data_IF_003163120199
#
_entry.id   IF_003163120199
#
_cell.length_a   1.000
_cell.length_b   1.000
_cell.length_c   1.000
_cell.angle_alpha   90.00
_cell.angle_beta   90.00
_cell.angle_gamma   90.00
#
_symmetry.space_group_name_H-M   'P 1'
#
loop_
_entity.id
_entity.type
_entity.pdbx_description
1 polymer ?
#
# COMPACT_ATOMS: atom_id res chain seq x y z
N UNK A 1 16.55 -10.06 25.49
CA UNK A 1 16.13 -9.37 24.35
C UNK A 1 15.46 -8.48 23.80
N UNK A 2 15.05 -7.25 23.77
CA UNK A 2 14.58 -6.07 24.29
C UNK A 2 13.13 -6.40 23.03
N UNK A 3 11.96 -6.51 23.74
CA UNK A 3 10.86 -6.22 22.53
C UNK A 3 10.98 -5.08 21.13
N UNK A 4 10.90 -5.02 19.96
CA UNK A 4 10.22 -3.96 18.96
C UNK A 4 9.50 -3.29 19.31
N UNK A 5 8.94 -2.62 20.58
CA UNK A 5 8.09 -1.37 20.74
C UNK A 5 8.49 -0.34 19.33
N UNK A 6 7.43 0.19 19.22
CA UNK A 6 7.79 1.78 18.06
C UNK A 6 9.08 2.39 18.87
N UNK A 7 10.29 2.39 18.03
CA UNK A 7 11.29 3.66 18.95
C UNK A 7 11.46 4.73 18.10
N UNK A 8 11.10 5.78 19.21
CA UNK A 8 11.24 7.40 18.82
C UNK A 8 12.56 7.72 18.98
N UNK A 9 13.44 8.18 17.66
CA UNK A 9 14.49 9.23 18.38
C UNK A 9 13.80 10.63 18.63
N UNK A 10 13.87 11.30 19.57
CA UNK A 10 13.60 12.51 19.65
C UNK A 10 15.15 13.33 19.71
N UNK A 11 15.12 14.39 19.07
CA UNK A 11 15.62 15.38 19.14
C UNK A 11 15.30 16.78 19.75
N UNK A 12 15.71 16.87 20.80
CA UNK A 12 15.13 17.94 21.31
C UNK A 12 15.92 19.12 20.60
N UNK A 13 15.22 20.52 20.02
CA UNK A 13 15.03 21.75 19.84
C UNK A 13 15.33 22.49 21.00
N UNK A 14 15.86 23.82 20.99
CA UNK A 14 16.10 25.25 21.72
C UNK A 14 14.72 25.17 23.19
N UNK A 15 13.46 25.08 22.37
CA UNK A 15 12.23 24.89 23.09
C UNK A 15 11.45 23.74 23.34
N UNK A 16 11.50 23.34 24.77
CA UNK A 16 10.77 22.01 25.48
C UNK A 16 9.59 22.37 25.48
N UNK A 17 8.81 22.62 23.91
CA UNK A 17 7.31 21.87 23.69
C UNK A 17 6.58 20.78 24.01
N UNK A 18 4.97 20.82 24.57
CA UNK A 18 4.66 19.49 24.92
C UNK A 18 4.04 18.38 23.99
N UNK A 19 4.58 18.26 22.46
CA UNK A 19 4.46 17.30 21.83
C UNK A 19 4.88 16.62 21.97
N UNK A 20 5.97 15.84 22.99
CA UNK A 20 6.53 15.36 23.50
C UNK A 20 5.27 14.31 24.26
N UNK A 21 4.59 14.60 24.93
CA UNK A 21 3.29 14.36 25.85
C UNK A 21 2.39 13.56 24.83
N UNK A 22 1.72 14.20 24.10
CA UNK A 22 0.97 14.18 22.65
C UNK A 22 1.47 12.54 21.79
N UNK A 23 2.93 12.41 21.84
CA UNK A 23 3.12 11.01 21.13
C UNK A 23 3.10 10.36 21.76
N UNK A 24 3.89 10.35 23.19
CA UNK A 24 4.17 9.65 24.54
C UNK A 24 2.54 9.05 25.12
N UNK A 25 1.30 9.75 24.35
CA UNK A 25 0.17 8.97 25.22
C UNK A 25 -0.56 8.12 23.88
N UNK A 26 -0.06 8.65 22.75
CA UNK A 26 -0.45 8.23 21.41
C UNK A 26 0.11 6.87 21.40
N UNK A 27 1.54 6.77 21.26
CA UNK A 27 2.07 5.47 21.73
C UNK A 27 1.82 4.75 22.44
N UNK A 28 1.69 5.05 23.81
CA UNK A 28 1.02 4.47 24.90
C UNK A 28 -0.43 3.31 24.38
N UNK A 29 -1.29 4.14 23.65
CA UNK A 29 -2.60 3.98 23.54
C UNK A 29 -2.76 2.97 21.94
N UNK A 30 -1.72 3.40 21.12
CA UNK A 30 -1.55 2.56 19.67
C UNK A 30 -0.05 1.83 19.76
N UNK A 31 0.51 0.75 21.12
CA UNK A 31 1.91 0.14 21.05
C UNK A 31 1.49 -1.20 20.98
N UNK A 32 -0.21 -1.16 20.82
CA UNK A 32 -0.71 -2.58 21.08
C UNK A 32 -0.35 -3.42 19.32
N UNK A 33 -0.26 -2.29 18.11
CA UNK A 33 -0.24 -2.84 16.98
C UNK A 33 1.31 -3.20 16.98
N UNK A 34 1.52 -4.47 16.91
CA UNK A 34 2.85 -5.06 17.19
C UNK A 34 3.56 -5.45 15.77
N UNK A 35 3.48 -3.94 14.90
CA UNK A 35 3.89 -4.27 14.05
C UNK A 35 4.49 -3.03 13.15
N UNK A 36 4.94 -2.20 13.79
CA UNK A 36 4.81 -0.89 13.42
C UNK A 36 6.04 -0.17 13.36
N UNK A 37 7.15 0.06 12.43
CA UNK A 37 7.85 0.36 12.13
C UNK A 37 8.97 1.38 12.90
N UNK A 38 10.27 1.26 13.24
CA UNK A 38 10.56 2.92 13.97
C UNK A 38 10.73 4.03 12.96
N UNK A 39 10.12 5.10 13.75
CA UNK A 39 10.21 6.09 13.12
C UNK A 39 10.99 7.03 13.84
N UNK A 40 11.54 7.86 13.56
CA UNK A 40 12.48 9.21 14.31
C UNK A 40 11.65 10.59 13.97
N UNK A 41 11.80 10.90 15.00
CA UNK A 41 10.78 12.13 15.54
C UNK A 41 11.82 13.61 15.68
N UNK A 42 11.93 14.50 14.81
CA UNK A 42 13.09 15.69 14.33
C UNK A 42 12.22 16.78 15.25
N UNK A 43 12.62 17.50 16.23
CA UNK A 43 11.74 18.40 16.75
C UNK A 43 12.63 20.44 16.30
N UNK A 44 11.59 20.82 16.08
CA UNK A 44 11.40 22.24 16.66
C UNK A 44 12.40 23.30 15.92
N UNK A 45 11.88 24.05 15.37
CA UNK A 45 12.49 25.80 14.54
C UNK A 45 12.86 26.49 14.66
N UNK A 46 14.61 26.31 15.40
CA UNK A 46 15.25 27.57 15.22
C UNK A 46 16.17 26.92 13.61
N UNK A 47 16.75 28.33 13.40
CA UNK A 47 17.47 28.18 11.85
C UNK A 47 18.72 27.41 12.01
N UNK A 48 19.19 27.08 13.27
CA UNK A 48 20.06 26.41 13.42
C UNK A 48 20.65 25.02 13.07
N UNK A 49 19.28 24.39 12.48
CA UNK A 49 19.05 22.97 12.21
C UNK A 49 20.01 22.84 10.43
N UNK A 50 20.19 24.04 9.73
CA UNK A 50 20.42 24.08 8.50
C UNK A 50 22.43 22.83 8.83
N UNK A 51 22.65 23.10 9.96
CA UNK A 51 24.13 22.40 10.06
C UNK A 51 23.64 20.91 11.22
N UNK A 52 22.20 20.99 11.40
CA UNK A 52 22.41 19.76 12.09
C UNK A 52 21.75 18.28 11.25
N UNK A 53 22.91 17.15 11.60
CA UNK A 53 22.47 16.34 10.93
C UNK A 53 20.86 15.51 11.43
N UNK A 54 20.24 15.61 10.44
CA UNK A 54 19.51 14.64 10.47
C UNK A 54 19.57 13.56 10.39
N UNK A 55 19.58 12.48 11.01
CA UNK A 55 19.79 11.02 10.52
C UNK A 55 18.98 10.09 9.15
N UNK A 56 19.52 10.61 8.49
CA UNK A 56 19.61 9.75 7.12
C UNK A 56 18.89 8.81 7.46
N UNK A 57 17.72 8.74 6.49
CA UNK A 57 16.96 7.21 6.60
C UNK A 57 17.81 6.22 6.55
N UNK A 58 17.67 4.88 7.54
CA UNK A 58 18.92 4.11 7.97
C UNK A 58 17.97 2.92 7.90
N UNK A 59 18.63 1.61 8.24
CA UNK A 59 17.83 0.43 8.74
C UNK A 59 17.78 0.56 9.99
N UNK A 60 17.87 1.34 11.24
CA UNK A 60 17.47 2.01 12.06
C UNK A 60 16.11 2.69 12.44
N UNK A 61 15.64 3.51 11.28
CA UNK A 61 14.50 4.50 10.85
C UNK A 61 13.73 4.70 9.76
N UNK A 62 12.68 4.19 9.47
CA UNK A 62 11.86 4.17 8.41
C UNK A 62 10.90 5.21 7.93
N UNK A 63 11.22 6.23 8.80
CA UNK A 63 10.76 7.24 8.61
C UNK A 63 11.17 8.51 9.36
N UNK A 64 11.32 9.67 8.73
CA UNK A 64 11.49 11.06 9.37
C UNK A 64 10.70 11.95 9.40
N UNK A 65 10.12 12.61 11.16
CA UNK A 65 9.24 13.73 11.14
C UNK A 65 9.59 15.10 11.68
N UNK A 66 9.16 16.10 11.07
CA UNK A 66 9.35 17.63 11.39
C UNK A 66 8.37 17.97 12.43
N UNK A 67 8.50 18.73 13.84
CA UNK A 67 7.39 19.04 14.03
C UNK A 67 7.49 20.79 13.87
N UNK A 68 6.68 21.34 13.61
CA UNK A 68 7.08 23.08 13.41
C UNK A 68 5.51 23.65 13.80
N UNK A 69 5.49 25.12 13.68
CA UNK A 69 4.43 26.21 13.18
C UNK A 69 3.99 25.82 12.03
N UNK A 70 2.42 26.15 11.69
CA UNK A 70 2.40 26.75 10.36
C UNK A 70 2.61 27.94 9.93
N UNK A 71 3.83 27.94 8.96
CA UNK A 71 4.25 29.02 8.17
C UNK A 71 5.00 28.49 6.75
N UNK A 72 4.81 29.40 5.70
CA UNK A 72 4.78 29.00 4.50
C UNK A 72 6.48 28.46 4.18
N UNK A 73 6.96 27.66 3.63
CA UNK A 73 8.78 27.24 3.54
C UNK A 73 9.04 25.97 4.63
N UNK A 74 7.80 25.73 5.36
CA UNK A 74 8.68 24.90 6.71
C UNK A 74 8.30 24.02 5.74
N UNK A 75 7.68 23.00 4.88
CA UNK A 75 7.31 21.84 4.11
C UNK A 75 8.84 22.15 3.50
N UNK A 76 9.11 22.79 2.78
CA UNK A 76 10.56 23.25 2.11
C UNK A 76 11.73 22.45 2.19
N UNK A 77 11.75 23.37 3.76
CA UNK A 77 13.05 23.42 4.48
C UNK A 77 12.87 21.29 5.49
N UNK A 78 11.79 20.95 5.83
CA UNK A 78 11.31 19.75 6.02
C UNK A 78 12.07 18.69 4.95
N UNK A 79 11.46 19.11 3.91
CA UNK A 79 12.28 18.21 2.94
C UNK A 79 13.45 18.42 2.45
N UNK A 80 14.39 19.39 2.41
CA UNK A 80 15.48 19.91 1.88
C UNK A 80 16.51 19.01 3.20
N UNK A 81 16.23 19.18 4.57
CA UNK A 81 16.37 17.95 5.52
C UNK A 81 16.61 16.40 5.45
N UNK A 82 15.54 16.17 4.59
CA UNK A 82 14.68 14.16 4.12
C UNK A 82 14.13 13.98 5.38
N UNK A 83 13.14 15.11 5.94
CA UNK A 83 12.06 14.53 6.43
C UNK A 83 10.63 14.39 5.55
N UNK A 84 10.04 13.66 5.84
CA UNK A 84 8.97 12.32 5.23
C UNK A 84 7.47 13.19 5.54
N UNK A 85 7.64 13.70 6.58
CA UNK A 85 6.52 14.60 6.59
C UNK A 85 6.73 15.82 7.72
N UNK A 86 5.65 16.68 7.96
CA UNK A 86 5.52 17.64 8.83
C UNK A 86 4.17 17.47 9.64
N UNK A 87 4.67 17.55 10.80
CA UNK A 87 3.75 17.61 12.02
C UNK A 87 3.65 18.98 12.50
N UNK A 88 2.55 19.71 12.07
CA UNK A 88 1.89 21.19 12.07
C UNK A 88 1.45 21.08 13.82
N UNK A 89 2.18 22.25 14.72
CA UNK A 89 1.76 21.93 16.01
C UNK A 89 0.31 22.88 16.01
N UNK A 90 -0.56 22.19 16.60
CA UNK A 90 -1.56 22.75 17.40
C UNK A 90 -2.76 21.71 16.60
N UNK A 91 -2.37 20.64 15.52
CA UNK A 91 -3.01 19.63 14.95
C UNK A 91 -3.84 18.43 15.51
N UNK A 92 -5.03 18.39 15.55
CA UNK A 92 -5.96 17.57 16.15
C UNK A 92 -5.36 16.15 16.80
N UNK A 93 -5.62 15.60 17.29
CA UNK A 93 -4.53 14.38 17.74
C UNK A 93 -4.80 13.17 17.17
N UNK A 94 -6.18 13.24 16.04
CA UNK A 94 -6.24 12.17 15.80
C UNK A 94 -5.92 12.46 13.66
N UNK A 95 -5.70 13.45 13.62
CA UNK A 95 -4.74 13.90 12.22
C UNK A 95 -3.31 13.49 12.59
N UNK A 96 -2.59 13.49 13.80
CA UNK A 96 -1.46 13.34 13.98
C UNK A 96 -1.52 11.82 14.49
N UNK A 97 -2.31 11.19 14.62
CA UNK A 97 -2.68 9.48 14.36
C UNK A 97 -2.40 8.93 13.21
N UNK A 98 -3.13 10.00 12.61
CA UNK A 98 -3.44 9.07 10.96
C UNK A 98 -2.11 9.53 10.20
N UNK A 99 -1.80 10.52 10.54
CA UNK A 99 -0.10 10.83 9.78
C UNK A 99 1.07 9.54 10.45
N UNK A 100 0.72 9.70 11.74
CA UNK A 100 1.88 8.12 11.74
C UNK A 100 1.70 6.98 11.74
N UNK A 101 0.52 6.32 11.47
CA UNK A 101 -0.01 5.15 11.08
C UNK A 101 0.51 5.24 9.48
N UNK A 102 0.36 6.27 8.46
CA UNK A 102 0.42 6.11 7.49
C UNK A 102 1.86 6.19 7.10
N UNK A 103 2.65 6.71 8.01
CA UNK A 103 4.18 6.88 8.06
C UNK A 103 5.05 5.36 8.25
N UNK A 104 4.46 4.78 9.24
CA UNK A 104 4.51 3.18 9.12
C UNK A 104 4.07 2.34 8.21
N UNK A 105 3.12 2.69 8.04
CA UNK A 105 2.70 1.98 6.03
C UNK A 105 3.56 2.42 5.20
N UNK A 106 3.86 3.31 5.23
CA UNK A 106 4.44 3.94 3.99
C UNK A 106 6.01 3.36 3.90
N UNK A 107 6.98 3.04 4.97
CA UNK A 107 7.61 2.21 5.69
C UNK A 107 7.50 1.02 5.53
N UNK A 108 6.50 0.12 5.65
CA UNK A 108 6.36 -1.52 5.43
C UNK A 108 6.25 -1.61 3.90
N UNK A 109 6.22 -0.95 2.99
CA UNK A 109 6.18 -0.98 1.99
C UNK A 109 7.45 -0.53 0.88
N UNK A 110 7.94 0.62 1.84
CA UNK A 110 9.37 0.99 1.11
C UNK A 110 10.20 -0.23 1.26
N UNK A 111 10.32 -0.85 2.34
CA UNK A 111 11.31 -2.12 2.95
C UNK A 111 10.96 -3.43 1.75
N UNK A 112 9.39 -3.26 1.85
CA UNK A 112 8.87 -4.42 1.06
C UNK A 112 9.65 -4.65 -0.41
N UNK A 113 9.47 -3.35 -1.01
CA UNK A 113 10.05 -2.57 -2.40
C UNK A 113 11.94 -3.02 -2.67
N UNK A 114 12.32 -2.73 -1.39
CA UNK A 114 13.94 -2.77 -1.75
C UNK A 114 14.35 -4.58 -0.90
N UNK A 115 13.26 -5.41 -0.86
CA UNK A 115 13.23 -6.51 -0.38
C UNK A 115 12.97 -7.26 -1.85
N UNK A 116 12.04 -7.00 -2.08
CA UNK A 116 11.79 -7.55 -3.66
C UNK A 116 12.62 -7.42 -4.87
N UNK A 117 13.19 -6.36 -4.37
CA UNK A 117 14.24 -5.95 -5.53
C UNK A 117 15.66 -6.85 -5.15
N UNK A 118 16.51 -6.64 -3.90
CA UNK A 118 17.14 -7.24 -3.65
C UNK A 118 16.84 -9.58 -4.38
N UNK A 119 15.67 -9.39 -4.00
CA UNK A 119 15.18 -10.75 -4.52
C UNK A 119 15.38 -11.26 -6.12
N UNK A 120 15.12 -9.97 -6.99
CA UNK A 120 14.47 -9.92 -8.42
C UNK A 120 16.11 -10.06 -8.94
N UNK A 121 17.07 -9.30 -8.17
CA UNK A 121 18.31 -9.43 -8.92
C UNK A 121 19.15 -10.28 -9.00
N UNK A 122 18.44 -11.75 -8.19
CA UNK A 122 18.65 -13.19 -8.37
C UNK A 122 17.98 -13.55 -9.49
N UNK A 123 17.40 -12.80 -10.30
CA UNK A 123 16.34 -13.10 -11.61
C UNK A 123 16.89 -12.45 -12.68
N UNK A 124 18.04 -11.26 -12.33
CA UNK A 124 17.99 -10.26 -13.52
C UNK A 124 19.01 -11.08 -14.57
N UNK A 125 18.34 -10.65 -16.18
CA UNK A 125 19.30 -11.12 -16.97
C UNK A 125 20.50 -10.60 -16.94
N UNK A 126 21.29 -11.74 -17.45
CA UNK A 126 23.08 -11.00 -17.34
C UNK A 126 23.06 -9.90 -18.12
N UNK A 127 23.80 -8.86 -17.85
CA UNK A 127 24.06 -7.17 -18.55
C UNK A 127 24.38 -7.42 -19.90
N UNK A 128 23.17 -7.04 -20.77
CA UNK A 128 23.52 -7.11 -22.24
C UNK A 128 24.39 -5.57 -22.34
N UNK A 129 25.66 -6.00 -22.92
CA UNK A 129 26.93 -5.50 -23.73
C UNK A 129 26.38 -4.90 -25.05
N UNK A 130 25.83 -3.65 -24.84
CA UNK A 130 25.46 -2.51 -25.80
C UNK A 130 24.03 -2.25 -25.66
N UNK A 131 22.90 -2.39 -24.77
CA UNK A 131 21.81 -1.49 -24.83
C UNK A 131 22.50 -0.27 -24.18
N UNK A 132 22.45 0.90 -24.26
CA UNK A 132 22.26 2.15 -23.16
C UNK A 132 20.92 1.63 -22.16
N UNK A 133 21.41 2.45 -21.17
CA UNK A 133 20.29 2.41 -20.22
C UNK A 133 19.22 3.45 -20.36
N UNK A 134 18.75 3.57 -21.64
CA UNK A 134 17.83 4.56 -22.35
C UNK A 134 16.11 4.18 -22.50
N UNK A 135 16.00 3.06 -22.08
CA UNK A 135 14.99 2.61 -22.15
C UNK A 135 13.66 2.60 -20.70
N UNK A 136 14.73 3.56 -19.92
CA UNK A 136 14.17 4.32 -18.99
C UNK A 136 12.92 5.11 -19.67
N UNK A 137 11.70 4.40 -19.63
CA UNK A 137 10.51 5.20 -20.02
C UNK A 137 10.86 6.46 -19.20
N UNK A 138 10.33 7.64 -19.39
CA UNK A 138 10.60 8.53 -18.39
C UNK A 138 9.00 8.81 -17.44
N UNK A 139 9.52 8.31 -16.07
CA UNK A 139 8.14 8.37 -15.36
C UNK A 139 7.06 9.41 -16.08
N UNK A 140 5.58 9.06 -16.25
CA UNK A 140 4.79 9.42 -16.94
C UNK A 140 4.39 10.16 -15.63
N UNK A 141 4.10 11.74 -15.85
CA UNK A 141 4.04 12.64 -14.62
C UNK A 141 2.40 11.87 -14.23
N UNK A 142 2.63 12.17 -12.62
CA UNK A 142 1.38 11.24 -11.99
C UNK A 142 0.19 11.86 -12.45
N UNK A 143 -0.39 10.95 -12.65
CA UNK A 143 -1.90 11.52 -12.58
C UNK A 143 -2.72 11.13 -11.53
N UNK A 144 -3.43 12.46 -11.15
CA UNK A 144 -4.17 12.93 -10.02
C UNK A 144 -5.41 13.14 -10.62
N UNK A 145 -6.56 12.75 -9.91
CA UNK A 145 -8.30 13.14 -10.15
C UNK A 145 -8.98 13.57 -9.04
N UNK A 146 -9.14 14.97 -9.50
CA UNK A 146 -9.59 15.96 -8.83
C UNK A 146 -11.22 15.76 -8.49
N UNK A 147 -12.18 14.99 -7.27
CA UNK A 147 -13.54 14.89 -7.37
C UNK A 147 -14.10 15.79 -6.86
N UNK A 148 -15.46 16.35 -7.22
CA UNK A 148 -15.98 17.55 -6.53
C UNK A 148 -15.93 18.86 -7.30
N UNK A 149 -16.43 20.01 -6.71
CA UNK A 149 -17.09 21.08 -7.94
C UNK A 149 -15.97 22.15 -7.99
N UNK A 150 -15.53 22.44 -9.07
CA UNK A 150 -14.74 23.06 -9.42
C UNK A 150 -15.05 24.84 -8.43
N UNK A 151 -13.55 24.82 -7.58
CA UNK A 151 -13.05 26.29 -6.95
C UNK A 151 -12.51 26.79 -6.80
N UNK A 152 -12.18 27.71 -5.81
CA UNK A 152 -10.98 28.14 -5.42
C UNK A 152 -9.86 27.08 -4.76
N UNK A 153 -10.28 26.09 -3.77
CA UNK A 153 -10.04 24.82 -3.18
C UNK A 153 -9.20 24.36 -4.15
N UNK A 154 -9.81 23.62 -5.36
CA UNK A 154 -9.60 22.43 -6.54
C UNK A 154 -8.50 23.06 -6.80
N UNK A 155 -8.46 25.09 -7.13
CA UNK A 155 -7.17 25.51 -8.01
C UNK A 155 -6.18 25.60 -6.97
N UNK A 156 -5.95 25.50 -5.51
CA UNK A 156 -4.93 25.92 -4.51
C UNK A 156 -4.37 24.38 -4.60
N UNK A 157 -4.51 23.02 -4.93
CA UNK A 157 -4.52 21.80 -5.01
C UNK A 157 -3.79 21.70 -6.50
N UNK A 158 -4.15 22.14 -7.86
CA UNK A 158 -3.75 22.21 -9.13
C UNK A 158 -2.59 23.21 -8.60
N UNK A 159 -2.33 24.56 -8.31
CA UNK A 159 -1.23 25.25 -8.41
C UNK A 159 0.16 24.36 -7.10
N UNK A 160 -0.27 23.65 -6.05
CA UNK A 160 0.67 23.13 -5.76
C UNK A 160 1.29 21.63 -6.20
N UNK A 161 0.80 21.39 -7.34
CA UNK A 161 1.24 20.56 -7.90
C UNK A 161 1.25 20.77 -9.79
N UNK A 162 1.80 22.10 -10.04
CA UNK A 162 1.82 22.24 -11.57
C UNK A 162 3.46 22.28 -11.65
N UNK A 163 2.89 21.49 -13.22
CA UNK A 163 4.25 21.06 -13.50
C UNK A 163 4.67 19.68 -12.62
N UNK A 164 4.43 19.33 -11.64
CA UNK A 164 4.71 17.90 -11.40
C UNK A 164 3.62 16.84 -11.69
N UNK A 165 2.11 17.25 -11.98
CA UNK A 165 1.24 16.15 -11.84
C UNK A 165 0.49 16.05 -13.36
N UNK A 166 -0.10 15.46 -14.00
CA UNK A 166 -1.29 15.16 -15.24
C UNK A 166 -2.60 15.24 -13.82
N UNK A 167 -3.59 16.31 -14.46
CA UNK A 167 -4.61 16.37 -13.68
C UNK A 167 -6.27 16.19 -14.27
N UNK A 168 -7.04 15.08 -13.70
CA UNK A 168 -8.18 15.45 -14.49
C UNK A 168 -9.19 15.57 -13.37
N UNK A 169 -10.58 15.53 -13.76
CA UNK A 169 -11.46 16.25 -13.25
C UNK A 169 -12.49 15.82 -13.21
N UNK A 170 -13.69 15.66 -12.01
CA UNK A 170 -14.78 14.37 -12.13
C UNK A 170 -15.89 15.38 -11.40
N UNK A 171 -17.08 16.07 -11.37
CA UNK A 171 -18.04 17.00 -10.54
C UNK A 171 -18.54 15.98 -9.55
N UNK A 172 -18.95 13.99 -10.23
CA UNK A 172 -19.75 13.57 -9.19
C UNK A 172 -19.07 12.23 -9.09
N UNK A 173 -19.34 11.66 -8.02
CA UNK A 173 -18.47 10.17 -7.57
C UNK A 173 -18.63 9.15 -8.83
N UNK A 174 -20.00 9.29 -9.48
CA UNK A 174 -20.24 8.39 -10.67
C UNK A 174 -19.03 8.56 -12.02
N UNK A 175 -18.64 10.23 -12.11
CA UNK A 175 -17.50 10.53 -13.45
C UNK A 175 -16.35 9.52 -12.61
N UNK A 176 -16.27 9.90 -11.74
CA UNK A 176 -14.90 9.85 -10.79
C UNK A 176 -14.43 8.01 -11.14
N UNK A 177 -15.61 6.89 -10.46
CA UNK A 177 -15.54 5.85 -11.18
C UNK A 177 -15.60 5.46 -12.36
N UNK A 178 -16.36 6.02 -13.67
CA UNK A 178 -15.78 5.45 -15.11
C UNK A 178 -13.97 6.41 -15.24
N UNK A 179 -13.92 7.25 -15.13
CA UNK A 179 -12.52 7.44 -15.03
C UNK A 179 -11.47 6.51 -14.46
N UNK A 180 -11.81 6.22 -13.18
CA UNK A 180 -10.80 5.14 -12.96
C UNK A 180 -11.08 3.63 -13.23
N UNK A 181 -12.38 3.27 -14.18
CA UNK A 181 -12.34 2.28 -14.71
C UNK A 181 -11.65 2.18 -16.19
N UNK A 182 -11.11 3.57 -16.30
CA UNK A 182 -10.19 3.73 -17.82
C UNK A 182 -8.91 4.66 -17.59
N UNK A 183 -8.68 5.05 -16.68
CA UNK A 183 -7.12 5.28 -16.49
C UNK A 183 -6.72 4.94 -15.21
N UNK A 184 -5.40 4.76 -14.98
CA UNK A 184 -5.01 4.31 -13.30
C UNK A 184 -4.91 6.37 -12.69
N UNK A 185 -5.15 6.14 -11.63
CA UNK A 185 -4.73 7.21 -11.10
C UNK A 185 -3.85 6.77 -9.49
N UNK A 186 -2.89 7.79 -9.24
CA UNK A 186 -1.73 8.29 -8.44
C UNK A 186 -2.34 8.68 -7.07
N UNK A 187 -3.08 9.19 -6.67
CA UNK A 187 -4.07 9.85 -6.02
C UNK A 187 -5.72 10.43 -6.55
N UNK A 188 -6.59 10.85 -5.79
CA UNK A 188 -7.66 11.14 -5.84
C UNK A 188 -7.44 12.06 -4.59
N UNK A 189 -8.01 13.52 -5.20
CA UNK A 189 -8.59 14.74 -3.81
C UNK A 189 -9.69 15.04 -4.21
N UNK A 190 -10.67 15.19 -2.99
CA UNK A 190 -11.70 15.43 -2.95
C UNK A 190 -11.52 16.57 -2.52
N UNK A 191 -12.31 17.48 -3.36
CA UNK A 191 -12.20 18.81 -3.26
C UNK A 191 -14.04 19.40 -3.29
N UNK A 192 -14.40 21.06 -2.61
CA UNK A 192 -15.27 21.84 -2.34
C UNK A 192 -16.36 21.01 -1.90
N UNK A 193 -16.22 19.88 -0.55
CA UNK A 193 -17.42 19.22 -0.10
C UNK A 193 -17.06 20.25 1.60
N UNK A 194 -18.35 20.81 1.69
CA UNK A 194 -18.28 21.47 2.80
C UNK A 194 -19.33 21.05 4.32
N UNK A 195 -20.39 19.57 3.39
CA UNK A 195 -21.19 19.24 4.66
C UNK A 195 -20.90 17.92 4.41
N UNK A 196 -20.98 17.39 5.97
CA UNK A 196 -20.65 15.97 6.74
C UNK A 196 -21.43 15.29 6.03
N UNK A 197 -22.92 15.07 5.68
CA UNK A 197 -23.62 14.23 4.91
C UNK A 197 -23.01 13.86 3.27
N UNK A 198 -22.79 15.00 2.69
CA UNK A 198 -22.22 14.73 1.11
C UNK A 198 -20.56 14.14 1.33
N UNK A 199 -20.15 14.41 2.24
CA UNK A 199 -18.84 13.82 2.64
C UNK A 199 -19.17 11.98 2.44
N UNK A 200 -20.22 11.78 3.90
CA UNK A 200 -20.55 10.59 3.98
C UNK A 200 -21.04 9.33 2.90
N UNK A 201 -21.57 10.27 2.42
CA UNK A 201 -22.18 9.63 0.83
C UNK A 201 -21.40 9.91 -0.52
N UNK A 202 -20.74 10.39 -0.66
CA UNK A 202 -19.19 9.93 -1.40
C UNK A 202 -18.40 8.62 -0.93
N UNK A 203 -17.97 8.85 0.14
CA UNK A 203 -17.27 7.79 0.87
C UNK A 203 -17.90 6.53 0.62
N UNK A 204 -19.06 6.34 1.29
CA UNK A 204 -20.06 5.41 0.71
C UNK A 204 -20.30 5.02 -0.51
N UNK A 205 -20.52 5.42 -1.46
CA UNK A 205 -20.54 5.33 -2.91
C UNK A 205 -18.79 4.55 -3.86
N UNK A 206 -17.77 5.18 -2.91
CA UNK A 206 -16.39 4.68 -3.36
C UNK A 206 -16.17 3.45 -2.65
N UNK A 207 -16.70 3.16 -1.62
CA UNK A 207 -16.49 1.95 -0.53
C UNK A 207 -16.92 0.29 -1.50
N UNK A 208 -17.87 0.64 -2.28
CA UNK A 208 -18.72 0.33 -2.86
C UNK A 208 -17.45 -0.59 -3.91
N UNK A 209 -16.56 0.35 -4.53
CA UNK A 209 -16.05 -0.05 -5.67
C UNK A 209 -14.29 -0.34 -4.85
N UNK A 210 -14.03 0.41 -4.21
CA UNK A 210 -12.58 0.31 -3.50
C UNK A 210 -12.34 -1.22 -3.15
N UNK A 211 -10.69 -1.05 -3.89
CA UNK A 211 -10.24 -2.07 -3.89
C UNK A 211 -8.95 -2.03 -3.00
N UNK A 212 -8.31 -3.09 -2.34
CA UNK A 212 -6.52 -2.79 -2.01
C UNK A 212 -5.86 -2.03 -3.07
N UNK A 213 -6.15 -2.07 -4.43
CA UNK A 213 -5.55 -1.63 -5.59
C UNK A 213 -6.15 0.21 -5.87
N UNK A 214 -6.92 0.49 -4.45
CA UNK A 214 -7.29 2.28 -4.74
C UNK A 214 -5.99 3.06 -4.59
N UNK A 215 -6.42 4.00 -5.30
CA UNK A 215 -5.40 5.22 -5.19
C UNK A 215 -5.59 5.95 -4.17
N UNK A 216 -4.35 6.95 -3.63
CA UNK A 216 -4.49 7.32 -2.03
C UNK A 216 -5.51 8.57 -1.83
N UNK A 217 -6.06 8.31 -1.04
CA UNK A 217 -7.84 9.39 -1.14
C UNK A 217 -7.30 10.37 -0.28
N UNK A 218 -7.09 11.71 -0.71
CA UNK A 218 -6.97 12.98 0.27
C UNK A 218 -8.10 13.93 -0.31
N UNK A 219 -8.69 14.33 1.14
CA UNK A 219 -9.56 15.34 1.47
C UNK A 219 -8.80 16.43 1.52
N UNK A 220 -9.13 17.15 0.84
CA UNK A 220 -8.58 19.26 0.69
C UNK A 220 -9.78 19.59 1.34
N UNK A 221 -10.05 19.91 2.86
CA UNK A 221 -10.86 20.40 3.74
C UNK A 221 -11.34 21.97 3.18
N UNK A 222 -12.45 22.99 2.99
CA UNK A 222 -12.53 23.58 2.82
C UNK A 222 -12.61 24.60 4.23
N UNK A 223 -12.43 25.61 4.69
CA UNK A 223 -12.18 26.49 6.21
C UNK A 223 -13.56 26.58 6.52
N UNK A 224 -14.84 26.29 6.08
CA UNK A 224 -15.94 26.35 6.99
C UNK A 224 -16.86 25.41 6.35
N UNK A 225 -16.31 24.25 5.89
CA UNK A 225 -16.49 22.90 6.48
C UNK A 225 -17.31 23.01 8.27
N UNK A 226 -18.58 22.07 7.92
CA UNK A 226 -19.20 22.09 9.04
C UNK A 226 -18.63 20.42 9.81
N UNK A 227 -17.89 19.81 8.89
CA UNK A 227 -17.26 18.17 10.01
C UNK A 227 -15.66 18.41 9.93
N UNK A 228 -15.53 17.91 11.08
CA UNK A 228 -13.98 18.19 11.45
C UNK A 228 -13.00 16.96 10.69
N UNK A 229 -11.74 17.11 10.68
CA UNK A 229 -10.63 16.32 9.51
C UNK A 229 -10.65 15.17 10.46
N UNK A 230 -10.91 14.49 11.59
CA UNK A 230 -11.23 13.50 11.89
C UNK A 230 -11.96 12.25 11.51
N UNK A 231 -13.39 13.43 11.08
CA UNK A 231 -14.53 12.88 10.59
C UNK A 231 -14.20 11.48 8.94
N UNK A 232 -13.20 12.92 8.44
CA UNK A 232 -13.13 12.52 7.00
C UNK A 232 -12.03 11.29 7.29
N UNK A 233 -11.04 11.29 7.83
CA UNK A 233 -10.27 9.73 8.06
C UNK A 233 -11.18 8.52 9.07
N UNK A 234 -11.74 8.68 9.27
CA UNK A 234 -12.89 7.97 9.95
C UNK A 234 -13.49 7.33 8.77
N UNK A 235 -13.79 8.15 8.19
CA UNK A 235 -14.48 7.33 7.05
C UNK A 235 -13.64 6.97 5.62
N UNK A 236 -12.30 6.63 6.04
CA UNK A 236 -11.19 6.29 4.93
C UNK A 236 -10.53 7.08 4.27
N UNK A 237 -10.54 8.55 4.48
CA UNK A 237 -9.22 9.43 4.03
C UNK A 237 -7.71 8.81 4.12
N UNK A 238 -7.10 8.79 3.18
CA UNK A 238 -5.36 8.68 3.89
C UNK A 238 -4.92 9.99 4.09
N UNK A 239 -5.16 11.18 3.88
CA UNK A 239 -5.49 12.24 4.80
C UNK A 239 -6.40 13.30 4.41
N UNK A 240 -6.10 14.54 5.12
CA UNK A 240 -6.69 15.80 5.39
C UNK A 240 -5.44 16.44 5.48
N UNK A 241 -6.27 17.71 4.33
CA UNK A 241 -4.84 18.87 3.38
C UNK A 241 -5.97 19.68 4.32
N UNK A 242 -6.08 21.29 4.98
CA UNK A 242 -6.82 21.89 4.98
C UNK A 242 -6.45 23.16 3.54
N UNK A 243 -7.24 23.51 3.01
CA UNK A 243 -7.39 24.41 2.01
C UNK A 243 -6.91 26.00 2.39
N UNK A 244 -6.39 26.19 4.04
CA UNK A 244 -5.90 27.07 4.59
C UNK A 244 -4.57 26.55 4.92
N UNK A 245 -3.92 25.59 4.51
CA UNK A 245 -2.17 25.31 4.57
C UNK A 245 -1.62 26.12 3.52
N UNK A 246 -0.30 26.80 3.69
CA UNK A 246 0.72 26.88 2.64
C UNK A 246 0.72 26.27 1.58
N UNK A 247 1.06 26.28 0.24
CA UNK A 247 1.37 25.68 -0.71
C UNK A 247 2.24 24.65 -0.64
N UNK A 248 3.55 25.05 0.05
CA UNK A 248 4.39 23.82 0.75
C UNK A 248 4.07 23.18 1.05
N UNK A 249 3.53 22.91 1.94
CA UNK A 249 2.77 21.86 2.88
C UNK A 249 1.74 21.28 2.11
N UNK A 250 0.57 21.46 1.27
CA UNK A 250 -0.01 21.29 0.05
C UNK A 250 0.65 20.26 -0.80
N UNK A 251 1.62 21.01 -1.57
CA UNK A 251 2.38 19.93 -2.19
C UNK A 251 3.30 19.15 -1.50
N UNK A 252 4.19 19.28 -0.19
CA UNK A 252 4.66 17.89 0.18
C UNK A 252 3.57 16.86 0.72
N UNK A 253 2.29 17.17 1.18
CA UNK A 253 1.50 16.34 1.55
C UNK A 253 0.60 15.44 0.05
N UNK A 254 0.45 16.16 -0.54
CA UNK A 254 0.01 15.21 -2.36
C UNK A 254 0.98 14.60 -2.31
N UNK A 255 2.27 15.14 -2.79
CA UNK A 255 3.69 14.57 -3.17
C UNK A 255 3.90 12.83 -2.66
N UNK A 256 3.92 13.25 -1.32
CA UNK A 256 3.43 11.91 0.03
C UNK A 256 2.55 11.01 -1.19
N UNK A 257 1.39 11.05 -0.85
CA UNK A 257 0.26 10.82 -1.21
C UNK A 257 0.24 9.67 -2.35
N UNK A 258 1.13 10.71 -3.53
CA UNK A 258 1.33 10.02 -4.57
C UNK A 258 2.68 8.87 -4.87
N UNK A 259 3.83 9.63 -3.75
CA UNK A 259 4.74 8.63 -3.65
C UNK A 259 4.30 7.06 -3.18
N UNK A 260 3.40 7.33 -2.19
CA UNK A 260 2.97 5.73 -1.54
C UNK A 260 2.17 4.94 -2.35
N UNK A 261 1.42 5.98 -3.79
CA UNK A 261 0.80 4.77 -4.41
C UNK A 261 1.56 4.26 -5.51
N UNK A 262 2.67 4.63 -5.60
CA UNK A 262 3.75 4.48 -6.83
C UNK A 262 4.33 3.50 -6.02
N UNK A 263 4.97 3.23 -4.78
CA UNK A 263 5.46 2.09 -4.11
C UNK A 263 4.29 0.81 -4.23
N UNK A 264 2.77 1.30 -3.83
CA UNK A 264 1.71 0.04 -4.17
C UNK A 264 2.00 -0.65 -5.63
N UNK A 265 2.34 0.69 -6.72
CA UNK A 265 1.93 0.02 -8.10
C UNK A 265 2.93 -0.50 -8.31
N UNK A 266 4.14 -0.40 -7.53
CA UNK A 266 5.46 -1.15 -7.85
C UNK A 266 5.34 -2.93 -7.43
N UNK A 267 5.32 -2.73 -6.41
CA UNK A 267 5.06 -3.78 -5.79
C UNK A 267 3.81 -4.60 -6.45
N UNK A 268 2.72 -4.56 -6.74
CA UNK A 268 1.98 -4.86 -7.72
C UNK A 268 1.92 -5.52 -9.34
N UNK A 269 2.93 -4.57 -9.51
CA UNK A 269 3.45 -5.36 -10.97
C UNK A 269 4.99 -6.09 -10.82
N UNK A 270 4.98 -6.34 -10.16
CA UNK A 270 6.53 -7.50 -9.44
C UNK A 270 7.24 -5.98 -10.37
N UNK A 271 7.71 -4.95 -10.01
CA UNK A 271 8.81 -4.28 -10.68
C UNK A 271 10.39 -4.65 -10.88
N UNK A 272 11.39 -5.42 -12.30
CA UNK A 272 12.25 -5.59 -11.40
C UNK A 272 12.52 -7.10 -11.82
N UNK A 273 11.28 -7.97 -11.68
CA UNK A 273 11.42 -9.51 -11.73
C UNK A 273 11.55 -9.84 -13.14
N UNK A 274 11.98 -9.10 -14.31
CA UNK A 274 12.07 -9.45 -15.31
C UNK A 274 12.37 -10.40 -15.94
N UNK A 275 11.47 -11.29 -16.45
CA UNK A 275 11.94 -12.63 -16.72
C UNK A 275 11.62 -13.94 -15.49
N UNK A 276 11.07 -12.91 -14.39
CA UNK A 276 10.67 -14.30 -13.45
C UNK A 276 9.27 -14.60 -13.17
N UNK A 277 8.04 -13.60 -13.73
CA UNK A 277 7.19 -13.60 -14.42
C UNK A 277 6.42 -14.90 -15.21
N UNK A 278 5.34 -15.69 -14.64
CA UNK A 278 4.67 -16.11 -15.33
C UNK A 278 4.04 -15.51 -16.61
N UNK A 279 4.17 -16.04 -17.94
CA UNK A 279 3.52 -15.27 -19.09
C UNK A 279 2.19 -15.21 -19.08
N UNK A 280 1.42 -16.43 -18.72
CA UNK A 280 0.20 -16.22 -18.84
C UNK A 280 -0.35 -15.27 -17.98
N UNK A 281 -0.30 -15.61 -16.56
CA UNK A 281 -1.35 -15.06 -15.48
C UNK A 281 -0.51 -12.93 -15.44
N UNK A 282 0.60 -13.26 -15.36
CA UNK A 282 1.55 -11.65 -15.06
C UNK A 282 1.95 -11.89 -13.83
N UNK A 283 1.85 -12.60 -12.93
CA UNK A 283 2.31 -13.14 -11.12
C UNK A 283 3.60 -13.45 -11.63
N UNK A 284 4.31 -13.63 -9.89
CA UNK A 284 5.83 -14.35 -10.40
C UNK A 284 5.66 -16.13 -10.73
N UNK A 285 6.38 -16.27 -11.17
CA UNK A 285 6.79 -17.71 -11.06
C UNK A 285 7.40 -18.75 -9.73
N UNK A 286 7.01 -20.10 -9.96
CA UNK A 286 7.28 -20.48 -8.63
C UNK A 286 8.73 -20.41 -8.21
N UNK A 287 9.47 -20.40 -8.98
CA UNK A 287 11.20 -20.19 -8.67
C UNK A 287 11.46 -18.43 -8.40
N UNK A 288 11.19 -17.72 -8.51
CA UNK A 288 11.04 -16.44 -7.80
C UNK A 288 10.12 -16.06 -6.38
N UNK A 289 9.20 -16.71 -6.38
CA UNK A 289 7.96 -17.20 -5.45
C UNK A 289 8.74 -17.70 -3.92
N UNK A 290 9.94 -19.20 -4.48
CA UNK A 290 10.48 -19.99 -3.74
C UNK A 290 11.63 -19.01 -3.32
N UNK A 291 12.68 -18.23 -4.21
CA UNK A 291 13.38 -17.62 -3.51
C UNK A 291 12.89 -16.21 -2.42
N UNK A 292 12.03 -15.80 -2.70
CA UNK A 292 11.57 -14.61 -1.79
C UNK A 292 11.30 -15.80 -0.70
N UNK A 293 10.54 -16.58 -0.36
CA UNK A 293 10.04 -16.91 0.97
C UNK A 293 11.35 -17.53 1.25
N UNK A 294 11.82 -17.70 0.83
CA UNK A 294 13.40 -18.45 1.50
C UNK A 294 13.93 -17.17 1.75
N UNK A 295 14.41 -16.12 0.89
CA UNK A 295 14.96 -15.19 2.25
C UNK A 295 14.45 -14.21 3.17
N UNK A 296 12.85 -14.35 3.34
CA UNK A 296 11.98 -13.89 4.20
C UNK A 296 11.54 -14.71 4.99
N UNK A 297 11.94 -16.21 4.97
CA UNK A 297 12.28 -16.83 6.31
C UNK A 297 13.93 -17.24 6.83
N UNK A 298 14.55 -16.30 6.11
CA UNK A 298 16.06 -16.81 6.38
C UNK A 298 16.00 -15.42 7.55
N UNK A 299 14.93 -14.94 7.87
CA UNK A 299 14.93 -13.31 8.73
C UNK A 299 14.27 -13.99 9.65
N UNK A 300 15.50 -14.21 11.51
CA UNK A 300 14.65 -14.69 12.63
C UNK A 300 13.64 -13.86 13.70
N UNK A 301 12.70 -13.29 13.01
CA UNK A 301 12.12 -11.96 12.98
C UNK A 301 10.98 -12.24 11.85
N UNK A 302 10.64 -13.00 11.84
CA UNK A 302 9.38 -13.50 10.58
C UNK A 302 8.33 -13.31 11.46
N UNK A 303 7.63 -11.75 11.87
CA UNK A 303 6.42 -11.47 12.76
C UNK A 303 5.24 -12.60 12.14
N UNK A 304 4.36 -13.24 12.52
CA UNK A 304 3.25 -13.72 12.42
C UNK A 304 2.61 -13.82 10.73
N UNK A 305 3.35 -14.54 10.04
CA UNK A 305 3.31 -14.64 8.67
C UNK A 305 2.96 -15.63 8.12
N UNK A 306 2.03 -16.02 6.58
CA UNK A 306 1.77 -17.22 6.68
C UNK A 306 2.01 -17.16 5.13
N UNK A 307 2.56 -18.99 5.02
CA UNK A 307 2.32 -19.00 3.16
C UNK A 307 0.84 -19.55 3.05
N UNK A 308 -0.02 -18.83 2.08
CA UNK A 308 -1.11 -19.57 1.41
C UNK A 308 -1.33 -20.22 0.25
N UNK A 309 -1.71 -21.16 -0.21
CA UNK A 309 -2.07 -22.16 -1.07
C UNK A 309 -3.49 -22.12 -1.80
N UNK A 310 -3.86 -21.72 -3.13
CA UNK A 310 -4.79 -21.07 -3.70
C UNK A 310 -4.88 -22.64 -4.96
N UNK A 311 -5.61 -23.53 -4.81
CA UNK A 311 -6.22 -24.30 -5.98
C UNK A 311 -7.07 -23.91 -6.55
N UNK A 312 -7.16 -23.79 -8.12
CA UNK A 312 -8.16 -23.81 -8.67
C UNK A 312 -9.37 -24.97 -9.00
N UNK A 313 -9.99 -25.46 -8.92
CA UNK A 313 -11.28 -26.34 -9.50
C UNK A 313 -11.62 -26.40 -11.15
N UNK A 314 -12.14 -27.11 -11.58
CA UNK A 314 -12.80 -26.74 -12.95
C UNK A 314 -11.93 -26.43 -14.28
N UNK A 315 -10.32 -26.02 -14.16
CA UNK A 315 -9.49 -25.72 -15.02
C UNK A 315 -9.24 -26.15 -15.82
N UNK A 316 -9.36 -27.50 -15.61
CA UNK A 316 -9.36 -29.15 -16.84
C UNK A 316 -10.75 -29.08 -17.62
N UNK A 317 -11.98 -29.00 -16.91
CA UNK A 317 -12.93 -28.55 -17.52
C UNK A 317 -12.95 -27.89 -18.57
N UNK A 318 -12.72 -26.61 -17.95
CA UNK A 318 -13.18 -25.57 -18.84
C UNK A 318 -11.99 -25.39 -20.20
N UNK A 319 -10.81 -26.11 -19.93
CA UNK A 319 -9.28 -26.49 -21.12
C UNK A 319 -10.56 -27.60 -21.82
N UNK A 320 -11.08 -28.44 -21.19
CA UNK A 320 -11.83 -29.34 -22.46
C UNK A 320 -12.77 -28.58 -23.50
N UNK A 321 -13.48 -27.77 -22.69
CA UNK A 321 -14.53 -27.14 -23.13
C UNK A 321 -14.39 -26.09 -24.14
N UNK A 322 -13.24 -25.38 -24.36
CA UNK A 322 -13.17 -23.71 -24.23
C UNK A 322 -11.34 -24.13 -24.75
N UNK A 323 -10.33 -24.83 -25.12
CA UNK A 323 -9.26 -25.44 -25.01
C UNK A 323 -8.46 -24.67 -24.27
N UNK A 324 -7.22 -24.73 -24.52
CA UNK A 324 -6.18 -23.58 -23.43
C UNK A 324 -6.18 -22.59 -23.62
N UNK A 325 -6.54 -21.75 -24.69
CA UNK A 325 -7.13 -20.30 -24.46
C UNK A 325 -7.81 -19.58 -23.80
N UNK A 326 -8.64 -20.78 -23.27
CA UNK A 326 -10.10 -19.98 -22.90
C UNK A 326 -9.66 -20.58 -20.97
N UNK A 327 -8.64 -21.56 -20.79
CA UNK A 327 -8.07 -21.49 -19.78
C UNK A 327 -7.36 -20.88 -19.38
N UNK A 328 -6.17 -20.09 -20.28
CA UNK A 328 -5.30 -18.37 -20.12
C UNK A 328 -5.88 -17.73 -20.02
N UNK A 329 -7.37 -17.70 -20.57
CA UNK A 329 -8.01 -16.39 -20.20
C UNK A 329 -8.62 -16.76 -18.30
N UNK A 330 -8.88 -17.29 -18.02
CA UNK A 330 -9.62 -17.92 -16.85
C UNK A 330 -8.22 -17.33 -15.94
N UNK A 331 -7.17 -17.56 -16.41
CA UNK A 331 -5.76 -18.29 -15.19
C UNK A 331 -5.78 -16.57 -15.22
N UNK A 332 -5.93 -15.48 -16.11
CA UNK A 332 -5.80 -14.52 -16.21
C UNK A 332 -6.95 -13.17 -15.51
N UNK A 333 -8.10 -13.71 -15.73
CA UNK A 333 -9.36 -13.36 -15.04
C UNK A 333 -8.86 -12.85 -13.47
N UNK A 334 -8.45 -14.62 -12.97
CA UNK A 334 -8.41 -15.23 -11.15
C UNK A 334 -7.16 -14.64 -10.78
N UNK A 335 -6.24 -14.31 -11.62
CA UNK A 335 -4.56 -13.73 -11.17
C UNK A 335 -4.96 -11.93 -10.95
N UNK A 336 -5.46 -11.51 -12.07
CA UNK A 336 -5.57 -10.49 -11.97
C UNK A 336 -6.64 -9.49 -10.66
N UNK A 337 -7.89 -10.59 -10.84
CA UNK A 337 -8.64 -10.16 -9.05
C UNK A 337 -8.27 -10.50 -8.03
N UNK A 338 -7.34 -11.41 -8.10
CA UNK A 338 -6.67 -11.73 -6.36
C UNK A 338 -5.55 -10.97 -6.48
N UNK A 339 -4.56 -10.72 -7.18
CA UNK A 339 -3.69 -9.10 -7.60
C UNK A 339 -4.87 -7.74 -6.73
N UNK A 340 -5.52 -7.77 -7.47
CA UNK A 340 -6.84 -6.00 -6.90
C UNK A 340 -6.74 -6.65 -5.54
N UNK A 341 -7.52 -7.33 -5.33
CA UNK A 341 -8.28 -7.65 -3.91
C UNK A 341 -7.07 -8.08 -2.23
N UNK A 342 -5.84 -8.58 -2.76
CA UNK A 342 -4.89 -8.47 -1.82
C UNK A 342 -3.94 -7.21 -1.62
N UNK A 343 -3.20 -7.52 -0.08
CA UNK A 343 -2.44 -6.01 -0.32
C UNK A 343 -1.34 -5.64 -1.00
N UNK A 344 -0.81 -4.42 -1.20
CA UNK A 344 0.25 -4.52 -2.13
C UNK A 344 1.59 -5.24 -1.41
N UNK A 345 2.07 -5.09 -0.21
CA UNK A 345 2.81 -6.05 0.65
C UNK A 345 2.48 -7.44 0.07
N UNK A 346 1.55 -7.72 0.16
CA UNK A 346 1.59 -9.25 0.16
C UNK A 346 2.20 -10.19 -1.59
N UNK A 347 2.65 -11.27 -1.42
CA UNK A 347 3.51 -11.50 -2.33
C UNK A 347 2.23 -12.79 -2.78
N UNK A 348 1.95 -12.27 -4.61
CA UNK A 348 1.24 -13.42 -5.35
C UNK A 348 2.02 -13.83 -6.29
N UNK A 349 1.52 -14.93 -6.41
CA UNK A 349 2.76 -16.09 -7.28
C UNK A 349 2.00 -17.02 -7.70
N UNK A 350 2.10 -17.84 -9.46
CA UNK A 350 1.35 -18.70 -10.16
C UNK A 350 2.41 -19.54 -9.83
N UNK A 351 2.41 -21.24 -8.45
CA UNK A 351 2.87 -22.05 -8.27
C UNK A 351 2.96 -23.40 -8.97
N UNK A 352 1.85 -22.81 -9.91
CA UNK A 352 1.54 -24.45 -10.96
C UNK A 352 0.64 -23.91 -11.88
N UNK A 353 -0.09 -24.87 -12.41
CA UNK A 353 -0.61 -24.98 -13.71
C UNK A 353 -2.16 -24.41 -13.44
N UNK A 354 -2.65 -24.86 -12.11
CA UNK A 354 -3.78 -24.38 -11.10
C UNK A 354 -3.84 -23.99 -10.27
N UNK A 355 -2.45 -23.41 -10.00
CA UNK A 355 -2.12 -22.74 -8.74
C UNK A 355 -1.54 -21.67 -8.12
N UNK A 356 -2.12 -20.86 -7.41
CA UNK A 356 -1.74 -19.63 -7.14
C UNK A 356 -0.78 -19.75 -5.32
N UNK A 357 0.03 -19.26 -4.87
CA UNK A 357 0.83 -18.72 -4.01
C UNK A 357 0.71 -17.69 -3.35
N UNK A 358 0.70 -17.12 -2.27
CA UNK A 358 0.09 -16.12 -1.35
C UNK A 358 1.14 -15.82 -0.40
N UNK A 359 2.47 -15.18 -0.10
CA UNK A 359 2.88 -14.89 1.18
C UNK A 359 2.29 -13.76 1.63
N UNK A 360 1.57 -13.95 2.78
CA UNK A 360 1.29 -12.71 4.15
C UNK A 360 1.75 -12.71 4.88
N UNK A 361 2.39 -11.57 5.39
CA UNK A 361 2.85 -10.77 6.33
C UNK A 361 1.74 -10.21 7.09
N UNK A 362 2.34 -9.87 8.97
CA UNK A 362 1.09 -9.51 9.77
C UNK A 362 0.38 -9.91 9.71
N UNK A 363 -0.22 -11.34 9.72
CA UNK A 363 -1.38 -12.00 9.91
C UNK A 363 -1.57 -12.97 11.34
N UNK A 364 -2.45 -12.59 11.79
CA UNK A 364 -2.81 -13.37 12.74
C UNK A 364 -3.07 -15.02 12.56
N UNK A 365 -2.83 -15.65 12.95
CA UNK A 365 -3.08 -17.72 12.78
C UNK A 365 -4.96 -17.24 12.32
N UNK A 366 -5.69 -16.70 14.24
CA UNK A 366 -6.75 -16.71 13.92
C UNK A 366 -7.86 -15.74 12.50
N UNK A 367 -7.28 -15.45 12.46
CA UNK A 367 -7.30 -14.45 10.73
C UNK A 367 -7.43 -15.53 9.17
N UNK A 368 -6.55 -16.39 9.56
CA UNK A 368 -6.19 -17.17 8.23
C UNK A 368 -7.43 -17.95 7.55
N UNK A 369 -8.44 -18.51 8.37
CA UNK A 369 -10.13 -18.77 8.26
C UNK A 369 -10.57 -18.34 7.19
N UNK A 370 -10.49 -16.36 7.88
CA UNK A 370 -11.68 -15.36 7.40
C UNK A 370 -10.87 -15.10 5.57
N UNK A 371 -9.34 -15.15 5.73
CA UNK A 371 -8.98 -14.81 4.70
C UNK A 371 -8.99 -15.35 3.73
N UNK A 372 -9.13 -16.94 3.78
CA UNK A 372 -9.12 -18.11 3.17
C UNK A 372 -10.50 -17.83 2.68
N UNK A 373 -11.58 -17.97 3.36
CA UNK A 373 -12.95 -17.36 2.93
C UNK A 373 -13.22 -16.33 1.93
N UNK A 374 -12.38 -15.48 2.16
CA UNK A 374 -12.28 -14.23 1.05
C UNK A 374 -11.55 -14.40 -0.22
N UNK A 375 -10.62 -15.31 0.08
CA UNK A 375 -9.79 -15.61 -1.34
C UNK A 375 -11.18 -16.36 -2.45
N UNK A 376 -11.20 -17.28 -1.54
CA UNK A 376 -12.66 -18.34 -2.35
C UNK A 376 -13.50 -17.32 -2.69
N UNK A 377 -13.65 -16.62 -2.42
CA UNK A 377 -15.16 -15.33 -2.52
C UNK A 377 -14.52 -14.83 -3.95
N UNK A 378 -13.39 -14.45 -4.07
CA UNK A 378 -12.60 -13.71 -4.82
C UNK A 378 -12.37 -14.65 -6.45
N UNK A 379 -12.07 -15.46 -5.76
CA UNK A 379 -12.05 -16.63 -7.13
C UNK A 379 -13.95 -17.17 -7.56
N UNK A 380 -14.21 -17.33 -6.71
CA UNK A 380 -15.68 -17.26 -7.21
C UNK A 380 -16.27 -16.43 -7.62
N UNK A 381 -16.01 -15.20 -7.97
CA UNK A 381 -16.44 -14.24 -8.26
C UNK A 381 -16.15 -13.72 -10.61
N UNK A 382 -15.08 -14.25 -9.98
CA UNK A 382 -14.18 -14.21 -11.37
C UNK A 382 -14.77 -14.45 -12.61
N UNK A 383 -15.95 -14.97 -12.21
CA UNK A 383 -16.79 -15.63 -13.48
C UNK A 383 -17.98 -14.67 -14.06
N UNK A 384 -18.43 -13.51 -13.74
CA UNK A 384 -19.46 -12.66 -13.72
C UNK A 384 -19.01 -11.77 -15.35
N UNK A 385 -18.17 -11.44 -15.26
CA UNK A 385 -17.73 -10.56 -16.72
C UNK A 385 -16.87 -10.67 -17.76
N UNK A 386 -15.71 -12.11 -17.47
CA UNK A 386 -14.94 -12.43 -18.18
C UNK A 386 -15.26 -13.73 -18.82
N UNK A 387 -16.70 -14.37 -18.53
CA UNK A 387 -17.18 -15.21 -19.57
C UNK A 387 -16.28 -16.56 -18.63
N UNK A 388 -16.35 -16.60 -17.91
CA UNK A 388 -15.34 -18.10 -16.63
C UNK A 388 -16.21 -18.42 -16.14
N UNK A 389 -17.37 -19.24 -16.03
CA UNK A 389 -18.22 -19.74 -15.73
C UNK A 389 -17.30 -21.27 -15.19
N UNK A 390 -17.34 -21.36 -14.04
CA UNK A 390 -17.21 -22.87 -13.10
C UNK A 390 -15.94 -23.33 -12.41
N UNK A 391 -15.22 -22.21 -12.09
CA UNK A 391 -13.78 -21.68 -11.09
C UNK A 391 -14.14 -21.36 -10.00
N UNK A 392 -14.17 -22.58 -8.99
CA UNK A 392 -13.82 -22.64 -7.47
C UNK A 392 -12.69 -23.00 -7.20
N UNK A 393 -11.81 -22.56 -5.92
CA UNK A 393 -10.89 -22.63 -5.22
C UNK A 393 -10.74 -22.94 -3.63
N UNK A 394 -9.72 -24.16 -3.84
CA UNK A 394 -9.88 -24.73 -2.78
C UNK A 394 -8.16 -23.93 -1.63
N UNK A 395 -8.73 -23.96 -0.41
CA UNK A 395 -7.45 -22.45 -0.08
C UNK A 395 -6.82 -23.40 1.19
N UNK A 396 -5.81 -23.54 1.42
CA UNK A 396 -5.04 -23.69 2.45
C UNK A 396 -3.75 -22.80 2.91
N UNK A 397 -3.34 -23.13 4.30
CA UNK A 397 -2.52 -22.43 4.56
C UNK A 397 -1.40 -23.01 5.60
N UNK A 398 -0.16 -22.29 5.52
CA UNK A 398 1.31 -22.85 6.63
C UNK A 398 1.47 -21.63 7.71
N UNK A 399 1.88 -22.03 8.68
CA UNK A 399 2.40 -21.17 9.45
C UNK A 399 4.39 -21.22 9.52
N UNK A 400 5.06 -20.05 9.39
CA UNK A 400 6.43 -20.77 9.65
C UNK A 400 6.71 -21.18 10.93
N UNK A 401 6.20 -21.32 11.91
CA UNK A 401 6.76 -21.78 13.17
C UNK A 401 7.82 -22.74 13.00
N UNK A 402 9.17 -22.54 13.66
CA UNK A 402 9.93 -23.30 14.24
C UNK A 402 10.69 -24.04 12.74
N UNK A 403 10.22 -23.70 11.84
CA UNK A 403 11.35 -23.93 10.51
C UNK A 403 12.07 -23.29 10.04
N UNK A 404 13.68 -24.15 10.10
CA UNK A 404 14.55 -23.86 9.63
C UNK A 404 14.90 -22.98 8.01
N UNK A 405 15.49 -22.58 7.40
CA UNK A 405 16.04 -21.88 5.77
C UNK A 405 15.37 -23.01 4.93
N UNK A 406 15.47 -24.19 5.46
CA UNK A 406 15.12 -25.32 4.24
C UNK A 406 13.77 -25.77 3.95
N UNK A 407 12.49 -24.84 3.98
CA UNK A 407 11.19 -25.40 4.41
C UNK A 407 10.53 -24.52 3.37
N UNK A 408 10.62 -23.49 2.15
CA UNK A 408 9.68 -22.80 1.89
C UNK A 408 9.00 -24.49 1.23
N UNK A 409 9.29 -24.91 0.02
CA UNK A 409 9.20 -25.85 -0.71
C UNK A 409 7.88 -26.93 1.00
N UNK A 410 8.41 -27.46 1.49
CA UNK A 410 7.42 -27.99 2.60
C UNK A 410 6.65 -27.02 3.01
N UNK A 411 6.46 -26.08 3.28
CA UNK A 411 5.24 -24.78 3.74
C UNK A 411 4.17 -24.53 2.09
N UNK A 412 4.84 -24.75 1.01
CA UNK A 412 3.92 -25.01 0.14
C UNK A 412 3.39 -26.42 -0.22
N UNK A 413 3.87 -27.37 0.11
CA UNK A 413 3.45 -28.81 0.30
C UNK A 413 2.23 -28.56 1.03
N UNK A 414 2.28 -28.22 3.04
CA UNK A 414 1.70 -28.16 3.46
C UNK A 414 0.51 -27.13 3.43
N UNK A 415 0.30 -26.63 2.63
CA UNK A 415 -0.45 -25.35 2.53
C UNK A 415 -1.37 -25.75 1.32
N UNK A 416 -0.32 -26.39 0.32
CA UNK A 416 -1.61 -27.60 -0.68
C UNK A 416 -2.61 -28.47 -0.29
N UNK A 417 -1.44 -29.43 0.60
CA UNK A 417 -2.10 -30.35 1.29
C UNK A 417 -3.19 -30.21 2.04
N UNK A 418 -3.26 -28.93 2.52
CA UNK A 418 -4.40 -28.57 3.46
C UNK A 418 -5.89 -28.28 2.70
N UNK A 419 -5.38 -27.77 1.73
CA UNK A 419 -6.13 -27.41 0.67
C UNK A 419 -6.96 -28.51 0.00
N UNK A 420 -5.92 -29.14 -0.04
CA UNK A 420 -6.61 -30.69 -0.95
C UNK A 420 -7.89 -31.57 0.06
N UNK A 421 -7.14 -31.34 1.59
CA UNK A 421 -7.71 -32.32 2.30
C UNK A 421 -9.34 -31.44 2.83
N UNK A 422 -9.31 -30.14 2.71
CA UNK A 422 -10.82 -29.94 3.41
C UNK A 422 -12.39 -29.97 2.16
N UNK A 423 -11.81 -30.37 1.06
CA UNK A 423 -13.15 -30.78 0.24
C UNK A 423 -13.61 -28.92 0.03
N UNK A 424 -14.87 -28.73 -1.25
CA UNK A 424 -15.31 -27.73 -1.65
C UNK A 424 -16.20 -26.71 -0.36
N UNK A 425 -15.86 -27.41 1.42
CA UNK A 425 -17.03 -27.12 2.05
C UNK A 425 -16.35 -26.43 3.34
N UNK A 426 -15.70 -25.54 3.17
CA UNK A 426 -14.95 -25.06 4.65
C UNK A 426 -15.95 -25.13 5.78
N UNK A 427 -15.06 -25.89 6.70
CA UNK A 427 -15.90 -26.00 8.02
C UNK A 427 -15.40 -25.33 8.70
N UNK A 428 -15.95 -24.54 9.38
CA UNK A 428 -15.66 -23.31 10.70
C UNK A 428 -14.59 -24.03 11.76
#
# INVERSE_FOLDING_TARGET
MVPRRARFLWYPGPHQEPVPAILAEWLRTNSGDQGAAPIALIAERSTQWADAPVPARSERFAAAIVTARLESGTATLASSVGADDVIVLGEEPAMISARLRRLADTAILRAEVARRRRVADLFAPPPRLGRRASDRRQPDRPAVLFVGNAGGDQLKAVDALTGWSIAAYAETPEHALRHWQTAAYHAVVVTGLRREGALQSLFAQLAETMTPAWPSLVVLRPADADYAASDAIAMGADDVIAVTDPQDLIHQRLARAIADAELRTALRCHQGFDGAVDSVSGELGYSAFHAYVTDRLAVDDTPKSALVAIELDGLDRLNLERGFVGGDAALRAVAGRLRSRVRAEDLLARIGGAAFGLWVDHIQPEDLPRLALRLQDIVARAHVRDGVEGLSARVGWALPYGMSLRNALTLSHEARAQARRHGLRAVV
#
